data_IF_918491862365
#
_entry.id   IF_918491862365
#
_cell.length_a   1.000
_cell.length_b   1.000
_cell.length_c   1.000
_cell.angle_alpha   90.00
_cell.angle_beta   90.00
_cell.angle_gamma   90.00
#
_symmetry.space_group_name_H-M   'P 1'
#
loop_
_entity.id
_entity.type
_entity.pdbx_description
1 polymer ?
#
# COMPACT_ATOMS: atom_id res chain seq x y z
N UNK A 1 -15.76 -22.38 -33.03
CA UNK A 1 -14.52 -21.80 -33.25
C UNK A 1 -13.90 -21.83 -31.74
N UNK A 2 -12.75 -22.89 -31.31
CA UNK A 2 -12.38 -22.36 -30.11
C UNK A 2 -11.63 -21.58 -29.76
N UNK A 3 -12.32 -20.68 -28.38
CA UNK A 3 -12.22 -19.44 -27.77
C UNK A 3 -10.45 -19.01 -27.75
N UNK A 4 -9.54 -18.60 -27.90
CA UNK A 4 -8.00 -18.63 -27.81
C UNK A 4 -8.46 -17.86 -26.58
N UNK A 5 -8.10 -18.42 -25.63
CA UNK A 5 -8.03 -17.25 -24.56
C UNK A 5 -6.56 -16.94 -24.12
N UNK A 6 -6.14 -15.49 -24.41
CA UNK A 6 -4.95 -15.39 -24.05
C UNK A 6 -4.86 -14.80 -22.16
N UNK A 7 -4.12 -15.07 -22.09
CA UNK A 7 -3.76 -15.11 -20.41
C UNK A 7 -2.49 -14.27 -20.03
N UNK A 8 -1.88 -13.03 -19.27
CA UNK A 8 -1.09 -12.64 -18.86
C UNK A 8 -0.61 -12.85 -17.66
N UNK A 9 0.62 -13.45 -17.30
CA UNK A 9 1.00 -14.06 -16.02
C UNK A 9 2.17 -13.21 -15.56
N UNK A 10 2.22 -12.63 -14.65
CA UNK A 10 3.43 -11.38 -14.00
C UNK A 10 4.34 -13.18 -13.52
N UNK A 11 5.71 -12.48 -13.39
CA UNK A 11 6.90 -13.05 -12.94
C UNK A 11 8.10 -12.77 -12.67
N UNK A 12 9.06 -13.98 -11.99
CA UNK A 12 10.33 -12.85 -11.92
C UNK A 12 11.24 -14.16 -12.41
N UNK A 13 12.34 -13.45 -13.12
CA UNK A 13 13.42 -14.58 -13.44
C UNK A 13 14.66 -13.85 -12.45
N UNK A 14 14.68 -14.97 -11.46
CA UNK A 14 16.04 -14.84 -10.58
C UNK A 14 17.22 -15.02 -11.70
N UNK A 15 18.40 -14.15 -11.43
CA UNK A 15 19.61 -14.33 -12.13
C UNK A 15 19.97 -15.81 -11.62
N UNK A 16 19.94 -16.85 -12.16
CA UNK A 16 20.32 -18.11 -12.14
C UNK A 16 21.05 -18.23 -11.05
N UNK A 17 20.85 -18.80 -9.86
CA UNK A 17 21.53 -19.94 -9.42
C UNK A 17 21.13 -21.15 -9.94
N UNK A 18 22.60 -21.84 -10.38
CA UNK A 18 22.61 -23.23 -10.83
C UNK A 18 22.08 -24.23 -10.20
N UNK A 19 20.14 -24.35 -10.43
CA UNK A 19 19.80 -25.39 -9.94
C UNK A 19 19.23 -25.97 -11.33
N UNK A 20 19.80 -27.49 -11.32
CA UNK A 20 19.94 -28.09 -12.73
C UNK A 20 18.68 -28.37 -13.14
N UNK A 21 17.19 -28.16 -12.62
CA UNK A 21 16.44 -28.25 -13.19
C UNK A 21 15.19 -27.14 -13.27
N UNK A 22 15.58 -25.76 -13.91
CA UNK A 22 14.88 -24.73 -14.04
C UNK A 22 14.78 -24.77 -15.62
N UNK A 23 13.66 -24.89 -15.88
CA UNK A 23 13.17 -24.37 -17.20
C UNK A 23 12.67 -23.27 -17.56
N UNK A 24 12.91 -21.88 -16.47
CA UNK A 24 12.61 -20.61 -17.30
C UNK A 24 13.43 -20.17 -16.82
N UNK A 25 14.19 -20.10 -18.47
CA UNK A 25 15.37 -19.17 -18.54
C UNK A 25 14.60 -18.12 -19.37
N UNK A 26 14.83 -16.69 -19.12
CA UNK A 26 14.04 -15.83 -19.68
C UNK A 26 15.40 -15.43 -21.49
N UNK A 27 14.68 -15.16 -22.47
CA UNK A 27 15.40 -15.19 -23.55
C UNK A 27 15.97 -13.82 -23.74
N UNK A 28 15.43 -12.88 -22.66
CA UNK A 28 16.38 -11.28 -22.57
C UNK A 28 17.22 -11.17 -21.78
N UNK A 29 18.09 -12.25 -21.04
CA UNK A 29 18.52 -12.05 -20.62
C UNK A 29 18.53 -12.13 -18.79
N UNK A 30 19.57 -12.09 -17.57
CA UNK A 30 19.62 -13.22 -16.51
C UNK A 30 18.83 -12.16 -15.18
N UNK A 31 18.70 -10.92 -15.80
CA UNK A 31 18.28 -9.66 -14.50
C UNK A 31 17.19 -8.54 -15.10
N UNK A 32 16.09 -9.02 -14.26
CA UNK A 32 14.59 -8.04 -13.97
C UNK A 32 13.60 -8.58 -13.96
N UNK A 33 12.65 -7.39 -13.82
CA UNK A 33 10.98 -8.03 -13.66
C UNK A 33 10.30 -8.24 -15.41
N UNK A 34 10.52 -9.25 -15.47
CA UNK A 34 9.85 -9.82 -16.85
C UNK A 34 8.39 -10.40 -16.74
N UNK A 35 7.87 -9.88 -17.93
CA UNK A 35 6.17 -10.27 -18.00
C UNK A 35 6.04 -10.73 -19.22
N UNK A 36 4.88 -12.07 -19.28
CA UNK A 36 4.70 -12.39 -20.75
C UNK A 36 3.31 -12.75 -20.81
N UNK A 37 2.86 -12.65 -22.26
CA UNK A 37 1.80 -12.84 -23.03
C UNK A 37 1.80 -14.82 -23.34
N UNK A 38 0.70 -15.05 -22.51
CA UNK A 38 0.50 -16.87 -23.11
C UNK A 38 -0.92 -16.92 -23.66
N UNK A 39 -0.89 -17.58 -24.51
CA UNK A 39 -1.92 -18.49 -25.28
C UNK A 39 -2.66 -19.80 -24.69
N UNK A 40 -3.40 -19.59 -24.09
CA UNK A 40 -4.32 -21.11 -23.77
C UNK A 40 -4.84 -21.99 -24.69
N UNK A 41 -4.49 -23.15 -25.14
CA UNK A 41 -4.92 -23.90 -25.95
C UNK A 41 -4.81 -25.39 -25.50
N UNK A 42 -6.04 -26.08 -25.21
CA UNK A 42 -5.82 -27.65 -25.06
C UNK A 42 -5.07 -27.93 -23.67
N UNK A 43 -5.21 -26.82 -22.59
CA UNK A 43 -4.69 -27.00 -21.59
C UNK A 43 -2.98 -27.04 -22.06
N UNK A 44 -2.44 -26.45 -22.29
CA UNK A 44 -1.53 -25.90 -23.16
C UNK A 44 -1.34 -24.21 -23.09
N UNK A 45 -0.22 -24.12 -21.95
CA UNK A 45 0.12 -22.28 -21.82
C UNK A 45 0.94 -22.24 -22.59
N UNK A 46 1.16 -21.64 -23.37
CA UNK A 46 2.05 -21.62 -25.01
C UNK A 46 2.35 -19.77 -24.79
N UNK A 47 3.50 -19.67 -24.06
CA UNK A 47 4.11 -17.96 -23.98
C UNK A 47 4.08 -16.96 -25.79
N UNK A 48 3.50 -15.85 -25.55
CA UNK A 48 3.62 -15.46 -27.12
C UNK A 48 4.49 -14.05 -27.23
N UNK A 49 4.96 -13.49 -25.73
CA UNK A 49 5.46 -12.51 -26.11
C UNK A 49 5.74 -12.12 -24.27
N UNK A 50 7.54 -11.86 -24.64
CA UNK A 50 7.93 -11.54 -23.03
C UNK A 50 8.55 -10.06 -23.32
N UNK A 51 8.40 -9.79 -22.39
CA UNK A 51 8.95 -8.05 -21.72
C UNK A 51 9.39 -7.70 -20.41
N UNK A 52 10.80 -7.26 -20.47
CA UNK A 52 11.46 -7.24 -18.92
C UNK A 52 11.89 -5.62 -18.93
N UNK A 53 11.33 -5.11 -17.84
CA UNK A 53 12.55 -4.31 -17.01
C UNK A 53 13.62 -4.56 -16.72
N UNK A 54 14.99 -4.14 -17.02
CA UNK A 54 15.96 -4.68 -16.53
C UNK A 54 16.61 -3.64 -15.59
N UNK A 55 15.86 -2.50 -15.41
CA UNK A 55 16.21 -1.48 -14.54
C UNK A 55 16.08 -1.60 -12.86
N UNK A 56 15.29 -2.37 -12.97
CA UNK A 56 15.26 -3.56 -11.79
C UNK A 56 15.07 -4.85 -11.12
N UNK A 57 15.17 -4.74 -9.88
CA UNK A 57 15.76 -6.54 -9.64
C UNK A 57 14.70 -6.92 -8.53
N UNK A 58 13.63 -6.96 -8.71
CA UNK A 58 12.55 -7.15 -7.89
C UNK A 58 13.25 -8.72 -6.62
N UNK A 59 13.05 -8.70 -5.44
CA UNK A 59 13.63 -9.65 -4.47
C UNK A 59 12.15 -10.13 -3.76
N UNK A 60 11.95 -11.57 -3.13
CA UNK A 60 11.15 -12.14 -2.58
C UNK A 60 9.56 -12.25 -3.69
N UNK A 61 8.40 -12.36 -3.03
CA UNK A 61 7.76 -12.65 -4.13
C UNK A 61 6.72 -11.32 -4.23
N UNK A 62 6.94 -11.25 -5.87
CA UNK A 62 5.78 -9.59 -6.30
C UNK A 62 4.14 -10.42 -6.06
N UNK A 63 3.48 -9.08 -5.53
CA UNK A 63 2.06 -8.91 -5.16
C UNK A 63 1.56 -8.12 -6.27
N UNK A 64 -0.06 -8.67 -7.21
CA UNK A 64 0.05 -7.57 -7.99
C UNK A 64 -1.56 -7.03 -7.70
N UNK A 65 -2.16 -6.13 -8.27
CA UNK A 65 -3.95 -5.85 -8.45
C UNK A 65 -3.51 -5.46 -9.19
N UNK A 66 -5.16 -5.81 -9.96
CA UNK A 66 -6.14 -5.24 -11.49
C UNK A 66 -6.41 -3.94 -11.04
N UNK A 67 -5.82 -2.78 -11.78
CA UNK A 67 -6.53 -1.44 -12.08
C UNK A 67 -7.57 -1.50 -12.84
N UNK A 68 -6.94 -1.43 -13.70
CA UNK A 68 -8.30 -1.96 -15.18
C UNK A 68 -8.10 -3.46 -16.18
N UNK A 69 -8.78 -3.50 -17.02
CA UNK A 69 -8.75 -4.64 -18.19
C UNK A 69 -7.45 -4.74 -18.60
N UNK A 70 -6.54 -3.45 -18.39
CA UNK A 70 -4.96 -2.98 -19.30
C UNK A 70 -4.17 -2.76 -18.71
N UNK A 71 -4.49 -2.27 -17.39
CA UNK A 71 -3.46 -2.13 -16.45
C UNK A 71 -3.39 -2.38 -15.30
N UNK A 72 -2.09 -3.16 -14.75
CA UNK A 72 -1.87 -3.63 -13.77
C UNK A 72 -1.08 -3.15 -12.71
N UNK A 73 -1.09 -3.11 -11.23
CA UNK A 73 -0.01 -2.48 -10.39
C UNK A 73 0.66 -3.71 -9.88
N UNK A 74 2.40 -3.65 -10.01
CA UNK A 74 3.01 -4.71 -9.05
C UNK A 74 3.53 -4.33 -8.11
N UNK A 75 3.42 -4.55 -6.86
CA UNK A 75 4.44 -4.52 -5.74
C UNK A 75 5.43 -5.33 -5.45
N UNK A 76 6.79 -4.80 -5.24
CA UNK A 76 7.88 -5.65 -5.01
C UNK A 76 9.28 -5.07 -4.02
N UNK A 77 9.92 -5.97 -3.33
CA UNK A 77 10.87 -5.21 -3.14
C UNK A 77 12.35 -5.17 -3.76
N UNK A 78 13.46 -3.84 -4.25
CA UNK A 78 14.09 -3.96 -5.53
C UNK A 78 15.34 -3.84 -4.85
N UNK A 79 15.64 -4.72 -5.19
CA UNK A 79 17.56 -4.89 -5.08
C UNK A 79 18.19 -4.16 -5.76
N UNK A 80 17.98 -3.71 -7.18
CA UNK A 80 18.58 -2.47 -7.30
C UNK A 80 18.31 -1.20 -7.17
N UNK A 81 17.60 -1.38 -6.33
CA UNK A 81 17.59 0.47 -5.73
C UNK A 81 17.40 0.19 -3.79
N UNK A 82 18.44 -0.92 -3.73
CA UNK A 82 19.51 -1.18 -2.20
C UNK A 82 17.95 -1.42 -1.51
N UNK A 83 17.11 -2.54 -1.69
CA UNK A 83 15.55 -3.20 -1.01
C UNK A 83 15.01 -2.34 -1.21
N UNK A 84 14.31 -1.14 -1.53
CA UNK A 84 13.61 -0.67 -1.47
C UNK A 84 12.27 -1.00 -1.93
N UNK A 85 11.32 -0.87 -1.27
CA UNK A 85 9.63 -1.18 -1.96
C UNK A 85 9.54 -0.45 -2.97
N UNK A 86 8.98 -0.91 -4.31
CA UNK A 86 9.07 -0.41 -5.80
C UNK A 86 7.39 -0.94 -5.90
N UNK A 87 6.92 0.26 -6.27
CA UNK A 87 5.82 -0.03 -7.22
C UNK A 87 5.50 0.46 -8.87
N UNK A 88 5.56 -1.04 -9.80
CA UNK A 88 5.34 -0.52 -10.83
C UNK A 88 4.07 -0.45 -11.48
N UNK A 89 3.41 0.49 -12.52
CA UNK A 89 2.65 0.33 -13.46
C UNK A 89 2.86 -0.57 -14.73
N UNK A 90 2.01 -1.33 -15.28
CA UNK A 90 2.07 -2.00 -16.39
C UNK A 90 0.98 -2.27 -17.08
N UNK A 91 0.94 -1.62 -18.49
CA UNK A 91 -0.21 -1.03 -19.12
C UNK A 91 -0.16 -2.50 -20.31
N UNK A 92 -1.40 -3.43 -20.26
CA UNK A 92 -1.10 -4.29 -21.65
C UNK A 92 -1.89 -3.51 -22.68
N UNK A 93 -1.22 -4.02 -24.30
CA UNK A 93 -1.63 -3.15 -25.76
C UNK A 93 -3.00 -4.35 -25.78
N UNK A 94 -4.31 -3.87 -25.91
CA UNK A 94 -4.78 -4.82 -26.79
C UNK A 94 -4.34 -4.97 -28.48
N UNK A 95 -3.77 -4.31 -29.07
CA UNK A 95 -3.42 -4.14 -30.41
C UNK A 95 -2.03 -4.42 -30.23
N UNK A 96 -1.33 -4.22 -29.71
CA UNK A 96 0.05 -5.35 -29.17
C UNK A 96 0.08 -6.26 -28.70
N UNK A 97 -0.78 -6.42 -28.07
CA UNK A 97 -0.75 -8.07 -27.17
C UNK A 97 0.84 -8.37 -26.38
N UNK A 98 1.46 -7.08 -26.09
CA UNK A 98 2.59 -6.54 -25.12
C UNK A 98 1.94 -5.99 -24.03
N UNK A 99 2.73 -6.59 -22.73
CA UNK A 99 2.83 -5.58 -21.71
C UNK A 99 3.84 -4.58 -22.06
N UNK A 100 3.96 -3.02 -21.47
CA UNK A 100 4.80 -1.75 -21.24
C UNK A 100 4.86 -1.39 -20.04
N UNK A 101 6.01 -1.53 -19.46
CA UNK A 101 6.37 -0.97 -18.42
C UNK A 101 6.30 0.69 -18.41
N UNK A 102 5.41 1.22 -17.54
CA UNK A 102 4.76 2.71 -17.60
C UNK A 102 5.86 3.43 -16.73
N UNK A 103 5.45 3.35 -15.39
CA UNK A 103 6.00 4.08 -14.42
C UNK A 103 6.57 3.42 -13.10
N UNK A 104 7.18 3.73 -12.09
CA UNK A 104 7.83 3.09 -10.76
C UNK A 104 7.83 4.20 -10.11
N UNK A 105 7.56 3.87 -8.67
CA UNK A 105 7.46 4.74 -7.66
C UNK A 105 8.45 4.21 -6.66
N UNK A 106 9.49 4.11 -6.43
CA UNK A 106 10.24 3.99 -5.20
C UNK A 106 10.21 4.71 -4.41
N UNK A 107 10.11 3.78 -2.83
CA UNK A 107 9.62 4.43 -1.90
C UNK A 107 11.09 4.31 -1.26
N UNK A 108 11.30 5.52 -1.03
CA UNK A 108 12.98 5.60 -0.02
C UNK A 108 13.02 5.42 1.64
N UNK A 109 11.65 6.10 1.83
CA UNK A 109 11.62 5.45 3.13
C UNK A 109 11.23 4.13 3.77
N UNK A 110 11.66 3.13 2.81
CA UNK A 110 11.58 1.79 2.69
C UNK A 110 13.07 1.22 2.44
N UNK A 111 14.22 1.55 2.22
CA UNK A 111 15.33 1.17 1.89
C UNK A 111 15.60 0.55 2.87
N UNK A 112 16.29 -0.69 2.64
CA UNK A 112 17.01 -1.85 3.33
C UNK A 112 16.74 -2.92 3.12
N UNK A 113 17.85 -4.13 3.86
CA UNK A 113 17.63 -5.11 3.57
C UNK A 113 16.68 -6.05 4.73
N UNK A 114 15.51 -6.86 4.22
CA UNK A 114 15.23 -7.61 5.48
C UNK A 114 16.02 -8.78 5.58
N UNK A 115 16.75 -8.82 6.85
CA UNK A 115 17.44 -9.18 7.67
C UNK A 115 17.35 -9.43 9.22
N UNK A 116 16.22 -9.98 9.55
CA UNK A 116 15.53 -10.06 10.52
C UNK A 116 15.51 -11.63 11.60
N UNK A 117 16.50 -12.63 10.74
CA UNK A 117 16.33 -14.38 11.40
C UNK A 117 16.23 -14.70 10.50
N UNK A 118 17.31 -15.76 10.05
CA UNK A 118 17.45 -16.77 9.30
C UNK A 118 16.80 -17.78 9.41
N UNK A 119 15.92 -17.70 9.91
CA UNK A 119 15.23 -19.02 10.82
C UNK A 119 13.62 -19.35 9.73
N UNK A 120 14.25 -19.86 8.70
CA UNK A 120 13.18 -20.70 7.94
C UNK A 120 12.09 -19.60 7.16
N UNK A 121 12.40 -19.79 5.75
CA UNK A 121 11.15 -19.51 4.53
C UNK A 121 10.49 -18.42 4.66
N UNK A 122 10.97 -17.18 5.67
CA UNK A 122 10.20 -16.49 5.81
C UNK A 122 10.55 -15.03 4.59
N UNK A 123 8.66 -14.83 3.77
CA UNK A 123 9.14 -14.24 2.32
C UNK A 123 8.11 -12.85 2.69
N UNK A 124 8.73 -11.46 3.01
CA UNK A 124 8.24 -10.10 2.83
C UNK A 124 7.57 -10.05 1.93
N UNK A 125 6.42 -10.41 1.45
CA UNK A 125 6.03 -10.04 0.40
C UNK A 125 4.72 -8.18 0.44
N UNK A 126 5.18 -7.77 0.02
CA UNK A 126 4.20 -6.48 0.05
C UNK A 126 2.65 -6.88 -0.45
N UNK A 127 2.02 -6.19 -0.22
CA UNK A 127 0.58 -6.66 -0.93
C UNK A 127 -0.14 -4.83 -1.34
N UNK A 128 -0.24 -5.08 -2.61
CA UNK A 128 -0.84 -4.14 -3.07
C UNK A 128 -2.50 -3.93 -3.69
N UNK A 129 -3.45 -3.38 -3.08
CA UNK A 129 -4.75 -3.17 -3.40
C UNK A 129 -5.19 -1.90 -3.88
N UNK A 130 -5.74 -1.67 -5.23
CA UNK A 130 -6.40 -0.83 -5.40
C UNK A 130 -7.70 0.02 -4.57
N UNK A 131 -7.68 1.38 -4.61
CA UNK A 131 -8.36 2.05 -3.93
C UNK A 131 -9.70 3.01 -4.88
N UNK A 132 -10.03 3.10 -4.05
CA UNK A 132 -11.45 4.58 -5.06
C UNK A 132 -10.32 5.82 -5.58
N UNK A 133 -10.89 6.75 -6.72
CA UNK A 133 -10.30 7.99 -6.52
C UNK A 133 -8.47 7.23 -7.17
N UNK A 134 -8.70 6.48 -8.33
CA UNK A 134 -7.23 6.00 -8.19
C UNK A 134 -6.19 6.25 -7.70
N UNK A 135 -5.88 5.68 -6.75
CA UNK A 135 -5.32 5.54 -5.63
C UNK A 135 -4.76 3.70 -4.98
N UNK A 136 -3.67 3.42 -4.69
CA UNK A 136 -3.34 2.30 -4.24
C UNK A 136 -2.84 2.44 -2.69
N UNK A 137 -3.46 1.02 -2.21
CA UNK A 137 -3.05 0.85 -1.06
C UNK A 137 -1.99 0.32 -0.99
N UNK A 138 -0.39 0.25 -0.69
CA UNK A 138 0.67 -1.01 -0.20
C UNK A 138 0.95 -1.00 1.07
N UNK A 139 1.05 -2.36 1.85
CA UNK A 139 1.00 -3.05 2.81
C UNK A 139 2.03 -3.44 2.95
N UNK A 140 3.23 -3.66 4.09
CA UNK A 140 4.41 -4.27 3.53
C UNK A 140 5.29 -4.32 5.17
N UNK A 141 6.04 -4.87 5.48
CA UNK A 141 7.00 -4.76 6.75
C UNK A 141 8.07 -3.83 5.94
N UNK A 142 8.50 -2.50 6.87
CA UNK A 142 9.58 -1.76 6.43
C UNK A 142 10.42 -1.82 7.29
N UNK A 143 11.65 -2.48 6.23
CA UNK A 143 13.31 -2.78 6.95
C UNK A 143 13.78 -1.56 7.50
N UNK A 144 13.45 -0.54 6.96
CA UNK A 144 14.06 1.22 7.90
C UNK A 144 13.48 1.44 8.98
N UNK A 145 12.65 0.55 9.11
CA UNK A 145 11.76 0.55 10.60
C UNK A 145 11.52 -0.64 11.29
N UNK A 146 12.96 -1.53 10.87
CA UNK A 146 12.85 -2.36 11.93
C UNK A 146 11.65 -3.77 11.66
N UNK A 147 11.43 -3.50 10.29
CA UNK A 147 10.29 -4.39 10.08
C UNK A 147 8.78 -3.94 10.24
N UNK A 148 8.75 -3.11 10.53
CA UNK A 148 7.51 -2.51 11.54
C UNK A 148 6.56 -2.91 10.60
N UNK A 149 5.26 -3.37 10.27
CA UNK A 149 4.10 -3.28 9.19
C UNK A 149 3.73 -2.07 9.38
N UNK A 150 3.74 -1.31 7.79
CA UNK A 150 3.54 0.08 7.58
C UNK A 150 2.79 -0.19 6.43
N UNK A 151 2.00 0.99 5.74
CA UNK A 151 0.92 0.97 4.94
C UNK A 151 1.51 2.41 3.96
N UNK A 152 1.79 2.69 2.77
CA UNK A 152 1.44 3.82 1.96
C UNK A 152 0.63 3.86 0.76
N UNK A 153 0.33 4.74 0.62
CA UNK A 153 -0.87 5.18 -0.33
C UNK A 153 -0.37 5.90 -1.22
N UNK A 154 -0.28 5.53 -2.96
CA UNK A 154 0.12 6.66 -3.94
C UNK A 154 -1.57 6.75 -4.65
N UNK A 155 -1.44 7.50 -5.03
CA UNK A 155 -1.76 8.10 -6.29
C UNK A 155 -1.55 7.39 -7.62
N UNK A 156 -2.56 7.28 -8.61
CA UNK A 156 -2.09 7.57 -10.07
C UNK A 156 -3.04 8.43 -11.25
N UNK A 157 -2.39 8.93 -11.95
CA UNK A 157 -2.80 10.02 -13.17
C UNK A 157 -3.46 9.22 -13.97
N UNK A 158 -3.86 9.23 -15.28
CA UNK A 158 -4.76 9.40 -16.32
C UNK A 158 -3.10 8.59 -17.39
N UNK A 159 -2.01 9.31 -17.34
CA UNK A 159 -0.84 8.99 -17.95
C UNK A 159 -0.38 7.95 -17.45
N UNK A 160 -0.61 7.23 -16.17
CA UNK A 160 -0.29 5.99 -15.17
C UNK A 160 0.96 6.74 -15.08
N UNK A 161 1.55 7.98 -14.46
CA UNK A 161 2.16 8.35 -13.58
C UNK A 161 1.92 8.15 -11.95
N UNK A 162 2.69 7.45 -11.25
CA UNK A 162 2.93 7.45 -9.65
C UNK A 162 2.67 8.75 -8.98
N UNK A 163 2.32 9.08 -7.84
CA UNK A 163 2.34 10.09 -6.89
C UNK A 163 2.04 9.75 -5.16
N UNK A 164 2.94 10.84 -4.55
CA UNK A 164 2.59 10.20 -3.04
C UNK A 164 1.22 10.89 -2.96
N UNK A 165 0.10 10.17 -2.15
CA UNK A 165 -0.71 10.81 -1.39
C UNK A 165 -0.73 10.50 -0.45
N UNK A 166 -0.11 9.70 0.87
CA UNK A 166 0.13 9.59 2.24
C UNK A 166 1.81 9.47 2.41
N UNK A 167 1.94 9.86 3.71
CA UNK A 167 3.36 9.29 4.52
C UNK A 167 3.44 7.93 4.32
N UNK A 168 4.25 7.48 4.85
CA UNK A 168 4.74 5.97 5.53
C UNK A 168 3.98 5.82 6.63
N UNK A 169 2.73 5.53 6.82
CA UNK A 169 1.91 4.91 7.95
C UNK A 169 1.73 4.36 8.86
N UNK A 170 2.54 3.73 10.04
CA UNK A 170 2.69 2.41 11.10
C UNK A 170 1.36 1.73 11.37
N UNK A 171 1.03 0.42 11.14
CA UNK A 171 -0.02 -0.05 11.63
C UNK A 171 -0.53 -0.72 13.03
N UNK A 172 1.47 -1.38 13.30
CA UNK A 172 1.90 -2.12 14.35
C UNK A 172 2.25 -0.63 15.22
N UNK A 173 2.05 -2.00 16.77
CA UNK A 173 2.57 -0.46 18.08
C UNK A 173 4.00 0.05 17.54
N UNK A 174 3.77 1.07 18.70
CA UNK A 174 5.30 1.63 18.85
C UNK A 174 6.85 0.78 19.03
N UNK A 175 6.19 0.02 19.83
CA UNK A 175 7.32 -1.28 20.44
C UNK A 175 7.53 -2.48 19.47
N UNK A 176 6.57 -2.75 18.44
CA UNK A 176 6.62 -3.97 17.69
C UNK A 176 7.78 -3.59 16.73
N UNK A 177 8.58 -4.98 16.89
CA UNK A 177 9.49 -4.37 16.03
C UNK A 177 10.05 -6.41 15.37
N UNK A 178 10.08 -6.59 14.20
CA UNK A 178 11.09 -7.84 13.73
C UNK A 178 12.45 -7.87 13.67
N UNK A 179 12.81 -6.68 13.61
CA UNK A 179 14.47 -6.83 14.46
C UNK A 179 14.39 -7.12 15.59
N UNK A 180 15.14 -8.40 15.72
CA UNK A 180 15.65 -9.44 17.03
C UNK A 180 16.93 -8.81 17.39
N UNK A 181 17.39 -9.08 18.39
CA UNK A 181 18.44 -9.24 19.49
C UNK A 181 19.09 -10.35 19.10
N UNK A 182 18.03 -11.57 19.28
CA UNK A 182 17.88 -13.18 19.60
C UNK A 182 18.22 -13.64 17.93
N UNK A 183 19.53 -14.33 17.49
CA UNK A 183 19.45 -14.19 15.78
C UNK A 183 18.98 -15.58 15.55
N UNK A 184 18.23 -16.33 16.82
CA UNK A 184 17.51 -17.69 16.68
C UNK A 184 16.03 -17.35 16.59
N UNK A 185 15.72 -15.89 16.95
CA UNK A 185 14.15 -15.79 16.90
C UNK A 185 13.44 -16.50 15.69
N UNK A 186 12.24 -17.63 16.50
CA UNK A 186 11.69 -18.41 15.41
C UNK A 186 10.08 -17.47 15.16
N UNK A 187 9.71 -17.42 13.81
CA UNK A 187 8.46 -17.20 13.44
C UNK A 187 8.14 -16.72 12.18
N UNK A 188 6.99 -16.18 12.02
CA UNK A 188 6.84 -15.03 10.69
C UNK A 188 5.85 -14.15 11.07
N UNK A 189 5.15 -13.41 10.50
CA UNK A 189 4.33 -12.30 10.36
C UNK A 189 4.00 -12.38 9.25
N UNK A 190 2.43 -12.64 8.75
CA UNK A 190 1.77 -12.41 7.63
C UNK A 190 0.71 -10.86 7.56
N UNK A 191 1.23 -10.25 6.73
CA UNK A 191 0.05 -8.99 6.13
C UNK A 191 -0.37 -8.97 5.28
N UNK A 192 -1.70 -8.91 5.83
CA UNK A 192 -2.66 -8.51 4.15
C UNK A 192 -3.25 -7.04 4.26
N UNK A 193 -3.84 -7.17 2.96
CA UNK A 193 -4.60 -5.63 2.73
C UNK A 193 -5.69 -5.70 2.07
N UNK A 194 -6.73 -4.66 2.98
CA UNK A 194 -8.65 -5.19 1.91
C UNK A 194 -8.92 -3.64 1.71
N UNK A 195 -9.24 -3.03 0.49
CA UNK A 195 -9.27 -2.06 0.15
C UNK A 195 -10.99 -1.96 1.00
N UNK A 196 -11.25 -0.46 1.37
CA UNK A 196 -12.60 -0.51 1.74
C UNK A 196 -13.14 0.72 0.46
N UNK A 197 -13.98 0.82 0.87
CA UNK A 197 -14.89 1.95 -0.42
C UNK A 197 -14.08 3.33 -0.08
N UNK A 198 -13.81 3.77 1.19
CA UNK A 198 -12.68 4.88 1.58
C UNK A 198 -11.48 5.02 1.94
N UNK A 199 -11.01 3.81 2.38
CA UNK A 199 -9.45 3.83 2.88
C UNK A 199 -9.02 2.24 2.53
N UNK A 200 -8.53 1.66 3.61
CA UNK A 200 -7.73 0.10 3.57
C UNK A 200 -8.07 -0.52 5.15
N UNK A 201 -8.21 -1.18 4.89
CA UNK A 201 -8.23 -1.82 6.43
C UNK A 201 -6.93 -2.59 5.93
N UNK A 202 -5.61 -2.96 6.82
CA UNK A 202 -4.22 -3.53 6.98
C UNK A 202 -4.25 -4.64 8.39
N UNK A 203 -4.40 -5.65 8.34
CA UNK A 203 -3.90 -6.53 9.34
C UNK A 203 -2.82 -7.20 8.91
N UNK A 204 -1.95 -7.61 10.44
CA UNK A 204 -1.08 -8.80 10.34
C UNK A 204 -1.62 -9.50 12.00
N UNK A 205 -0.40 -10.82 11.52
CA UNK A 205 -0.80 -11.56 12.45
C UNK A 205 0.31 -12.83 12.33
N UNK A 206 0.99 -13.67 13.72
CA UNK A 206 1.80 -14.08 13.32
C UNK A 206 2.88 -14.21 14.71
N UNK A 207 3.25 -14.99 15.13
CA UNK A 207 4.19 -15.63 15.87
C UNK A 207 5.67 -15.01 15.60
N UNK A 208 6.15 -14.35 16.44
CA UNK A 208 7.42 -13.35 16.63
C UNK A 208 8.45 -13.57 17.60
N UNK A 209 9.29 -14.22 17.92
CA UNK A 209 9.93 -13.96 18.84
C UNK A 209 9.58 -14.64 20.51
N UNK A 210 9.00 -15.66 19.91
CA UNK A 210 8.34 -16.05 21.23
C UNK A 210 6.42 -15.60 21.97
N UNK A 211 6.57 -14.38 20.75
CA UNK A 211 5.16 -13.69 20.92
C UNK A 211 3.95 -13.61 19.84
N UNK A 212 2.97 -13.56 20.17
CA UNK A 212 2.01 -13.71 19.25
C UNK A 212 1.59 -12.18 19.10
N UNK A 213 1.75 -12.06 17.74
CA UNK A 213 1.47 -10.47 17.23
C UNK A 213 0.40 -10.67 16.73
N UNK A 214 -0.47 -9.63 16.64
CA UNK A 214 -2.17 -9.44 15.72
C UNK A 214 -2.20 -8.04 16.28
N UNK A 215 -2.89 -7.37 14.55
CA UNK A 215 -3.55 -6.26 14.71
C UNK A 215 -4.64 -6.22 13.41
N UNK A 216 -5.46 -5.26 13.43
CA UNK A 216 -6.12 -5.05 12.15
C UNK A 216 -6.13 -3.17 12.58
N UNK A 217 -5.97 -2.44 11.67
CA UNK A 217 -5.76 -1.50 11.52
C UNK A 217 -7.00 -0.20 10.34
N UNK A 218 -7.66 0.38 10.44
CA UNK A 218 -8.71 1.24 9.35
C UNK A 218 -7.40 2.23 9.41
N UNK A 219 -7.29 2.36 7.56
CA UNK A 219 -6.10 3.74 7.33
C UNK A 219 -6.47 4.37 6.32
N UNK A 220 -6.61 5.73 6.71
CA UNK A 220 -7.50 6.89 6.46
C UNK A 220 -6.13 7.37 5.97
N UNK A 221 -6.22 7.96 4.39
CA UNK A 221 -5.49 8.67 3.72
C UNK A 221 -6.04 9.21 2.49
N UNK A 222 -6.77 10.80 2.47
CA UNK A 222 -7.33 11.39 1.89
C UNK A 222 -7.04 13.00 1.23
N UNK A 223 -5.83 13.21 1.94
CA UNK A 223 -5.55 14.28 1.95
C UNK A 223 -6.09 15.36 2.59
N UNK A 224 -5.99 16.85 2.00
CA UNK A 224 -6.46 18.30 2.83
C UNK A 224 -7.95 18.09 2.83
N UNK A 225 -8.90 18.26 3.86
CA UNK A 225 -10.57 18.13 3.85
C UNK A 225 -10.67 20.00 3.37
N UNK A 226 -11.80 19.96 2.14
CA UNK A 226 -11.91 21.04 1.47
C UNK A 226 -12.98 21.67 2.42
N UNK A 227 -13.39 21.23 3.21
CA UNK A 227 -14.77 22.45 4.08
C UNK A 227 -15.69 21.60 5.27
N UNK A 228 -16.42 21.85 5.95
CA UNK A 228 -17.15 20.95 6.47
C UNK A 228 -18.48 21.74 5.84
N UNK A 229 -19.54 20.47 5.81
CA UNK A 229 -21.11 21.14 5.54
C UNK A 229 -21.49 20.88 6.56
N UNK A 230 -22.68 22.34 7.26
CA UNK A 230 -22.88 22.68 8.06
C UNK A 230 -24.32 21.95 8.58
N UNK A 231 -25.20 22.25 7.21
CA UNK A 231 -26.71 22.29 6.95
C UNK A 231 -26.92 21.40 5.55
N UNK A 232 -28.03 20.66 6.00
CA UNK A 232 -28.12 19.76 5.32
C UNK A 232 -29.77 19.68 4.96
N UNK A 233 -30.30 21.21 5.39
CA UNK A 233 -31.78 21.17 5.63
C UNK A 233 -32.57 21.51 4.89
N UNK A 234 -32.74 21.05 3.03
CA UNK A 234 -33.76 21.40 1.98
C UNK A 234 -32.21 21.81 1.13
N UNK A 235 -32.85 22.23 -0.07
CA UNK A 235 -31.82 22.90 -1.23
C UNK A 235 -30.52 23.40 -1.20
N UNK A 236 -30.22 23.94 -0.03
CA UNK A 236 -28.69 25.38 0.06
C UNK A 236 -28.39 24.26 1.16
N UNK A 237 -27.54 23.89 0.42
CA UNK A 237 -25.88 23.32 1.57
C UNK A 237 -24.76 24.54 1.76
N UNK A 238 -24.85 24.46 3.34
CA UNK A 238 -23.80 25.37 3.40
C UNK A 238 -22.37 25.05 3.91
N UNK A 239 -21.48 25.50 3.03
CA UNK A 239 -20.22 24.56 3.17
C UNK A 239 -19.45 25.85 3.71
N UNK A 240 -18.48 25.60 4.60
CA UNK A 240 -17.77 26.06 5.66
C UNK A 240 -16.75 25.89 5.20
N UNK A 241 -15.40 26.87 4.60
CA UNK A 241 -13.93 26.42 4.44
C UNK A 241 -13.29 26.90 5.43
N UNK A 242 -13.42 28.14 6.32
CA UNK A 242 -13.06 28.76 7.73
C UNK A 242 -13.82 28.91 8.47
N UNK A 243 -13.42 29.61 9.32
CA UNK A 243 -14.00 29.66 10.90
C UNK A 243 -14.96 28.91 12.14
N UNK A 244 -16.13 29.28 12.35
CA UNK A 244 -16.47 28.57 13.38
C UNK A 244 -17.27 28.27 12.84
N UNK A 245 -17.79 26.82 12.89
CA UNK A 245 -18.81 25.66 12.59
C UNK A 245 -19.45 25.21 13.54
N UNK A 246 -21.05 25.14 13.46
CA UNK A 246 -21.72 24.17 14.38
C UNK A 246 -21.56 22.45 13.50
N UNK A 247 -21.24 21.92 15.03
CA UNK A 247 -21.46 20.24 14.44
C UNK A 247 -21.91 19.74 15.15
N UNK A 248 -22.82 18.23 14.85
CA UNK A 248 -24.00 17.44 15.65
C UNK A 248 -22.86 16.18 15.95
N UNK A 249 -21.44 16.98 16.64
CA UNK A 249 -20.85 15.82 17.40
C UNK A 249 -20.43 16.54 18.37
N UNK A 250 -20.14 15.32 20.00
CA UNK A 250 -19.92 15.62 20.99
C UNK A 250 -18.46 16.10 21.05
N UNK A 251 -17.43 17.17 20.76
CA UNK A 251 -16.31 17.60 20.83
C UNK A 251 -16.07 17.35 22.47
N UNK A 252 -14.54 17.44 22.28
CA UNK A 252 -13.99 18.40 23.52
C UNK A 252 -13.28 19.09 23.20
N UNK A 253 -13.61 20.27 23.87
CA UNK A 253 -13.13 21.80 23.71
C UNK A 253 -11.59 21.63 23.94
N UNK A 254 -10.72 22.31 22.89
CA UNK A 254 -9.28 22.19 22.98
C UNK A 254 -8.43 21.30 22.04
N UNK A 255 -9.40 20.06 21.98
CA UNK A 255 -9.03 19.00 20.97
C UNK A 255 -8.76 19.24 19.58
N UNK A 256 -7.74 18.81 18.91
CA UNK A 256 -7.99 19.13 17.53
C UNK A 256 -8.48 17.79 16.95
N UNK A 257 -8.74 17.77 15.80
CA UNK A 257 -9.69 17.08 15.42
C UNK A 257 -9.30 16.83 13.71
N UNK A 258 -9.42 15.34 13.04
CA UNK A 258 -9.20 15.24 12.00
C UNK A 258 -10.16 14.24 11.09
N UNK A 259 -10.37 14.66 10.29
CA UNK A 259 -11.77 13.75 9.19
C UNK A 259 -10.85 12.07 8.90
N UNK A 260 -11.70 11.42 9.03
CA UNK A 260 -11.72 10.18 8.22
C UNK A 260 -12.82 10.83 6.73
N UNK A 261 -12.67 9.78 5.66
CA UNK A 261 -13.11 9.89 4.63
C UNK A 261 -14.15 9.85 4.62
N UNK A 262 -15.02 9.16 5.22
CA UNK A 262 -17.07 9.01 5.60
C UNK A 262 -17.05 10.53 6.45
N UNK A 263 -16.55 11.29 6.82
CA UNK A 263 -16.51 12.40 7.67
C UNK A 263 -16.59 12.55 9.14
N UNK A 264 -16.04 11.21 9.61
CA UNK A 264 -16.65 11.15 11.05
C UNK A 264 -14.76 11.73 11.48
N UNK A 265 -15.06 12.35 12.70
CA UNK A 265 -14.07 13.49 13.47
C UNK A 265 -13.32 12.63 14.52
N UNK A 266 -11.74 11.99 14.18
CA UNK A 266 -11.34 11.88 15.01
C UNK A 266 -10.20 12.48 16.11
N UNK A 267 -10.02 12.46 17.29
CA UNK A 267 -8.76 12.59 17.78
C UNK A 267 -7.87 11.83 18.29
N UNK A 268 -7.09 12.51 18.49
CA UNK A 268 -5.52 11.24 18.81
C UNK A 268 -6.17 10.59 20.33
N UNK A 269 -5.73 9.44 20.11
CA UNK A 269 -5.99 8.73 21.43
C UNK A 269 -4.67 8.74 22.49
N UNK A 270 -3.73 8.71 22.16
CA UNK A 270 -2.49 9.34 23.01
C UNK A 270 -1.15 9.15 22.80
N UNK A 271 -0.67 9.18 21.04
CA UNK A 271 0.09 9.18 20.89
C UNK A 271 0.18 10.06 19.16
N UNK A 272 0.63 10.92 18.69
CA UNK A 272 0.73 11.29 17.37
C UNK A 272 2.17 11.63 17.43
N UNK A 273 2.60 11.30 15.83
CA UNK A 273 3.94 11.74 15.45
C UNK A 273 3.41 12.68 14.52
N UNK A 274 4.58 13.83 13.68
CA UNK A 274 4.35 14.26 13.21
C UNK A 274 3.68 14.53 12.05
N UNK A 275 3.61 13.32 11.34
CA UNK A 275 2.85 12.58 10.09
C UNK A 275 1.45 12.19 10.19
N UNK A 276 1.12 11.69 11.41
CA UNK A 276 -0.15 11.21 11.59
C UNK A 276 -0.40 10.62 13.50
N UNK A 277 -2.13 11.00 13.13
CA UNK A 277 -2.41 10.53 14.19
C UNK A 277 -3.16 8.84 14.48
N UNK A 278 -3.07 8.45 15.92
CA UNK A 278 -3.66 7.33 16.15
C UNK A 278 -5.04 7.66 16.98
N UNK A 279 -5.93 6.91 16.64
CA UNK A 279 -7.58 7.07 17.09
C UNK A 279 -7.78 5.47 17.41
N UNK A 280 -8.82 6.18 18.53
CA UNK A 280 -10.08 4.95 18.47
C UNK A 280 -8.93 4.14 19.19
N UNK A 281 -8.45 3.87 20.07
CA UNK A 281 -7.18 3.13 20.90
C UNK A 281 -6.46 2.35 19.67
N UNK A 282 -5.58 3.34 18.93
CA UNK A 282 -4.92 3.02 17.87
C UNK A 282 -5.61 2.25 17.06
N UNK A 283 -6.44 1.92 16.88
CA UNK A 283 -7.71 1.02 16.08
C UNK A 283 -8.11 1.79 14.36
N UNK A 284 -7.49 2.96 14.18
CA UNK A 284 -7.59 3.74 13.18
C UNK A 284 -6.27 4.88 13.34
N UNK A 285 -5.80 4.74 11.81
CA UNK A 285 -4.44 5.67 11.78
C UNK A 285 -5.10 6.57 10.50
N UNK A 286 -4.47 8.10 11.06
CA UNK A 286 -5.20 9.01 10.09
C UNK A 286 -3.90 9.71 9.72
N UNK A 287 -3.72 9.80 8.45
CA UNK A 287 -2.38 10.96 7.83
C UNK A 287 -3.16 12.62 8.55
N UNK A 288 -1.85 13.27 9.01
CA UNK A 288 -2.58 14.66 9.74
C UNK A 288 -2.44 15.52 8.33
N UNK A 289 -2.62 15.34 7.64
CA UNK A 289 -2.87 16.40 5.83
C UNK A 289 -4.81 16.06 6.57
N UNK A 290 -5.05 15.06 7.06
CA UNK A 290 -7.01 15.01 7.26
C UNK A 290 -7.03 16.21 8.27
N UNK A 291 -6.30 17.30 8.40
CA UNK A 291 -7.00 18.22 10.03
C UNK A 291 -8.09 18.45 9.33
N UNK A 292 -8.86 18.88 10.11
CA UNK A 292 -10.09 19.85 9.92
C UNK A 292 -9.97 21.04 11.23
N UNK A 293 -9.49 21.13 12.27
CA UNK A 293 -9.80 22.09 12.95
C UNK A 293 -9.69 21.95 14.76
N UNK A 294 -9.76 22.79 15.01
CA UNK A 294 -10.07 22.52 17.04
C UNK A 294 -11.45 22.71 17.20
N UNK A 295 -11.69 22.20 18.41
CA UNK A 295 -13.12 22.17 19.05
C UNK A 295 -12.46 23.52 20.25
N UNK A 296 -13.90 24.66 19.87
CA UNK A 296 -13.74 25.66 20.53
C UNK A 296 -15.25 25.44 22.08
N UNK A 297 -15.73 24.63 21.35
CA UNK A 297 -17.79 24.08 22.29
C UNK A 297 -17.14 22.83 22.16
N UNK A 298 -18.34 21.96 22.77
CA UNK A 298 -19.16 20.98 22.77
C UNK A 298 -19.31 20.38 21.19
N UNK A 299 -20.13 21.78 20.76
CA UNK A 299 -20.69 21.57 19.32
C UNK A 299 -20.28 22.47 18.74
N UNK A 300 -18.80 23.11 18.69
CA UNK A 300 -18.07 24.05 18.06
C UNK A 300 -16.94 23.69 17.35
N UNK A 301 -16.46 23.56 16.31
CA UNK A 301 -15.32 23.58 15.31
C UNK A 301 -14.82 24.57 14.80
N UNK A 302 -13.32 25.50 15.24
CA UNK A 302 -12.87 26.29 14.43
C UNK A 302 -11.69 25.67 13.19
N UNK A 303 -12.62 25.86 11.69
CA UNK A 303 -11.98 25.36 10.69
C UNK A 303 -10.81 25.85 10.42
N UNK A 304 -10.04 25.17 9.96
CA UNK A 304 -8.72 25.50 9.08
C UNK A 304 -8.65 24.80 8.53
N UNK A 305 -8.93 25.16 7.40
CA UNK A 305 -8.63 24.40 6.03
C UNK A 305 -7.65 25.23 4.57
#
# INVERSE_FOLDING_TARGET
MPTVNTVTVPWYVEASSTSSNDTASSSVGSVGLCLFTASLSDNTLTETVEVCDTTVSPTYYIDSAKISDTVIALSYFDTANNYALTVSLVEFSAIKRSPTFRSSYVLDESVGSMDFGSAFGFYPTPIVRVLSNNRLAVGFLNSANSGKPSIKVLSYSSDLTLSEESPVLPVANADFSLASADPNAVGAIVLDVVATETGALIGYAGLWAGAQNQRVALVESFGKPVGIVSNVDGSDVDVALSGTVDISSSLVKGTTYYASTEGTLYAASTTSTDNYILANDNTVVISKDALVGVAVGSDKLVVTV
#
